data_IF_714731165395
#
_entry.id   IF_714731165395
#
_cell.length_a   1.000
_cell.length_b   1.000
_cell.length_c   1.000
_cell.angle_alpha   90.00
_cell.angle_beta   90.00
_cell.angle_gamma   90.00
#
_symmetry.space_group_name_H-M   'P 1'
#
loop_
_entity.id
_entity.type
_entity.pdbx_description
1 polymer ?
#
# COMPACT_ATOMS: atom_id res chain seq x y z
N UNK A 1 28.60 0.89 4.89
CA UNK A 1 27.57 0.34 5.62
C UNK A 1 26.66 0.03 4.58
N UNK A 2 26.40 -0.94 4.59
CA UNK A 2 25.27 -1.96 3.41
C UNK A 2 24.02 -1.24 3.28
N UNK A 3 23.39 -0.17 2.83
CA UNK A 3 22.27 0.39 2.71
C UNK A 3 20.97 -0.90 2.03
N UNK A 4 19.93 -0.18 1.81
CA UNK A 4 18.89 -1.18 1.72
C UNK A 4 18.89 -1.05 0.18
N UNK A 5 20.04 -0.57 -1.14
CA UNK A 5 20.13 -1.04 -2.36
C UNK A 5 20.41 -2.47 -2.12
N UNK A 6 21.14 -2.90 -1.24
CA UNK A 6 21.11 -4.30 -1.63
C UNK A 6 20.28 -5.50 -1.53
N UNK A 7 18.83 -4.99 -0.84
CA UNK A 7 17.12 -5.80 -1.09
C UNK A 7 16.85 -5.29 -2.55
N UNK A 8 17.03 -3.55 -2.60
CA UNK A 8 16.53 -3.49 -4.04
C UNK A 8 16.74 -4.37 -5.36
N UNK A 9 18.60 -4.45 -5.20
CA UNK A 9 18.96 -5.40 -6.29
C UNK A 9 18.74 -6.67 -6.16
N UNK A 10 18.52 -7.18 -5.15
CA UNK A 10 18.27 -8.91 -4.88
C UNK A 10 16.85 -8.95 -5.63
N UNK A 11 15.71 -8.14 -5.24
CA UNK A 11 14.20 -8.02 -5.84
C UNK A 11 14.50 -7.83 -7.24
N UNK A 12 14.91 -7.33 -7.66
CA UNK A 12 14.96 -6.65 -9.27
C UNK A 12 15.78 -7.91 -10.26
N UNK A 13 17.24 -8.03 -9.53
CA UNK A 13 17.72 -8.86 -10.28
C UNK A 13 18.42 -10.45 -9.18
N UNK A 14 17.78 -11.59 -8.95
CA UNK A 14 17.87 -12.20 -7.84
C UNK A 14 19.06 -12.94 -8.19
N UNK A 15 19.70 -13.09 -9.12
CA UNK A 15 21.36 -14.04 -9.90
C UNK A 15 22.10 -13.18 -9.35
N UNK A 16 22.02 -11.60 -8.59
CA UNK A 16 22.91 -11.08 -8.10
C UNK A 16 23.29 -11.47 -6.75
N UNK A 17 22.20 -12.58 -6.20
CA UNK A 17 22.96 -13.19 -4.45
C UNK A 17 23.36 -14.26 -4.96
N UNK A 18 23.69 -14.58 -5.96
CA UNK A 18 24.51 -16.10 -6.06
C UNK A 18 25.98 -16.01 -5.63
N UNK A 19 26.19 -14.79 -5.46
CA UNK A 19 27.95 -14.37 -5.31
C UNK A 19 27.50 -14.10 -3.76
N UNK A 20 26.90 -13.95 -3.15
CA UNK A 20 26.86 -13.55 -1.88
C UNK A 20 27.62 -13.93 -0.72
N UNK A 21 28.42 -13.78 0.56
CA UNK A 21 28.67 -14.52 1.58
C UNK A 21 27.61 -14.33 2.89
N UNK A 22 28.15 -15.00 3.93
CA UNK A 22 27.23 -15.09 5.02
C UNK A 22 26.50 -13.55 5.70
N UNK A 23 27.50 -12.88 5.34
CA UNK A 23 27.16 -11.18 5.99
C UNK A 23 26.28 -10.71 5.04
N UNK A 24 26.51 -10.98 3.56
CA UNK A 24 25.53 -10.36 2.44
C UNK A 24 24.02 -11.09 2.70
N UNK A 25 24.06 -12.12 3.20
CA UNK A 25 22.57 -12.82 3.52
C UNK A 25 22.40 -12.35 4.78
N UNK A 26 22.92 -12.24 5.66
CA UNK A 26 22.74 -11.94 6.90
C UNK A 26 22.03 -10.31 6.33
N UNK A 27 22.23 -9.85 6.16
CA UNK A 27 22.11 -8.50 5.76
C UNK A 27 20.85 -8.03 5.09
N UNK A 28 20.46 -8.87 3.88
CA UNK A 28 19.74 -8.96 3.11
C UNK A 28 18.13 -9.51 3.53
N UNK A 29 18.47 -10.63 4.53
CA UNK A 29 17.39 -11.17 5.10
C UNK A 29 16.97 -10.00 6.19
N UNK A 30 17.86 -9.43 6.96
CA UNK A 30 17.50 -8.43 8.10
C UNK A 30 17.05 -7.55 7.38
N UNK A 31 17.33 -6.52 5.97
CA UNK A 31 16.41 -5.99 5.70
C UNK A 31 15.49 -6.29 5.39
N UNK A 32 15.12 -7.32 4.45
CA UNK A 32 14.02 -7.39 3.89
C UNK A 32 12.74 -8.21 4.81
N UNK A 33 12.99 -8.51 6.24
CA UNK A 33 12.31 -8.63 7.29
C UNK A 33 11.71 -7.14 8.16
N UNK A 34 12.54 -5.90 8.02
CA UNK A 34 12.41 -5.06 8.58
C UNK A 34 11.56 -3.95 7.81
N UNK A 35 11.53 -4.22 6.51
CA UNK A 35 10.68 -3.82 5.29
C UNK A 35 9.30 -4.37 5.03
N UNK A 36 9.36 -5.25 5.74
CA UNK A 36 7.82 -6.54 5.24
C UNK A 36 7.88 -7.21 3.83
N UNK A 37 8.73 -7.63 3.62
CA UNK A 37 9.65 -7.68 1.57
C UNK A 37 10.00 -9.26 1.78
N UNK A 38 10.34 -9.86 3.04
CA UNK A 38 10.95 -11.61 3.18
C UNK A 38 9.92 -12.37 1.97
N UNK A 39 8.55 -12.19 1.95
CA UNK A 39 7.58 -13.54 1.21
C UNK A 39 8.10 -12.57 0.03
N UNK A 40 8.06 -11.50 -0.69
CA UNK A 40 8.55 -11.30 -2.02
C UNK A 40 10.05 -11.90 -2.74
N UNK A 41 10.47 -11.32 -1.68
CA UNK A 41 12.25 -11.48 -1.56
C UNK A 41 11.84 -13.10 -1.68
N UNK A 42 11.66 -13.85 -1.06
CA UNK A 42 11.31 -15.59 -0.93
C UNK A 42 10.58 -15.95 -2.40
N UNK A 43 9.79 -15.53 -3.20
CA UNK A 43 9.17 -15.77 -4.45
C UNK A 43 10.56 -15.65 -5.20
N UNK A 44 10.62 -14.44 -5.05
CA UNK A 44 12.39 -13.68 -6.39
C UNK A 44 13.14 -14.53 -6.25
N UNK A 45 13.75 -15.54 -5.73
CA UNK A 45 14.97 -16.04 -5.00
C UNK A 45 14.17 -17.57 -5.52
N UNK A 46 13.03 -17.92 -5.63
CA UNK A 46 12.98 -19.50 -5.78
C UNK A 46 13.76 -19.52 -7.18
N UNK A 47 14.21 -21.00 -7.32
CA UNK A 47 14.60 -21.91 -8.33
C UNK A 47 16.15 -21.69 -8.04
N UNK A 48 16.56 -20.60 -7.56
CA UNK A 48 18.32 -20.02 -6.99
C UNK A 48 18.51 -21.47 -6.51
N UNK A 49 20.02 -21.86 -6.55
CA UNK A 49 21.22 -22.88 -5.85
C UNK A 49 21.47 -21.58 -4.36
N UNK A 50 20.57 -22.11 -3.33
CA UNK A 50 20.57 -20.86 -2.53
C UNK A 50 21.22 -21.93 -1.01
N UNK A 51 22.25 -21.33 -0.14
CA UNK A 51 22.59 -22.07 1.09
C UNK A 51 21.56 -21.92 1.66
N UNK A 52 21.44 -24.17 2.04
CA UNK A 52 20.34 -24.50 3.01
C UNK A 52 19.52 -23.73 3.86
N UNK A 53 20.63 -22.98 4.26
CA UNK A 53 19.87 -21.90 6.19
C UNK A 53 19.07 -20.91 5.18
N UNK A 54 19.33 -20.30 4.11
CA UNK A 54 18.64 -19.39 3.17
C UNK A 54 17.37 -19.56 2.72
N UNK A 55 17.52 -21.25 2.07
CA UNK A 55 16.67 -21.79 1.64
C UNK A 55 15.29 -22.36 2.31
N UNK A 56 15.76 -22.90 3.83
CA UNK A 56 14.69 -22.82 4.78
C UNK A 56 14.02 -21.59 5.24
N UNK A 57 15.09 -20.29 5.38
CA UNK A 57 14.00 -18.91 5.50
C UNK A 57 13.00 -18.72 4.58
N UNK A 58 13.20 -19.02 2.66
CA UNK A 58 12.56 -18.76 2.08
C UNK A 58 11.46 -19.59 1.90
N UNK A 59 11.85 -20.85 2.15
CA UNK A 59 10.63 -21.50 2.37
C UNK A 59 9.46 -21.44 3.06
N UNK A 60 10.06 -21.12 4.48
CA UNK A 60 8.86 -20.48 5.40
C UNK A 60 8.78 -19.16 5.42
N UNK A 61 9.09 -18.10 4.88
CA UNK A 61 8.88 -17.01 4.20
C UNK A 61 7.38 -17.14 3.25
N UNK A 62 7.79 -18.15 2.15
CA UNK A 62 6.70 -18.23 0.71
C UNK A 62 5.16 -18.87 1.92
N UNK A 63 5.39 -20.17 2.72
CA UNK A 63 4.58 -20.49 3.55
C UNK A 63 3.61 -19.50 4.30
N UNK A 64 4.37 -18.33 5.04
CA UNK A 64 3.73 -17.54 5.63
C UNK A 64 3.33 -16.34 4.65
N UNK A 65 3.62 -16.07 3.74
CA UNK A 65 3.12 -14.88 2.66
C UNK A 65 1.78 -15.83 2.24
N UNK A 66 1.56 -17.36 1.83
CA UNK A 66 0.38 -18.01 1.30
C UNK A 66 -0.68 -18.25 2.29
N UNK A 67 -0.11 -18.16 4.09
CA UNK A 67 -1.65 -17.60 4.80
C UNK A 67 -1.79 -16.81 5.33
N UNK A 68 -0.67 -15.78 4.73
CA UNK A 68 -1.27 -14.29 4.50
C UNK A 68 -2.36 -14.10 3.72
N UNK A 69 -1.85 -14.81 2.23
CA UNK A 69 -2.83 -14.31 1.73
C UNK A 69 -4.26 -15.20 1.31
N UNK A 70 -4.24 -15.85 2.03
CA UNK A 70 -5.44 -17.14 2.16
C UNK A 70 -6.27 -16.18 3.27
N UNK A 71 -5.78 -15.86 4.21
CA UNK A 71 -7.04 -15.00 5.12
C UNK A 71 -7.27 -13.34 4.52
N UNK A 72 -6.33 -12.51 3.60
CA UNK A 72 -6.72 -11.43 3.59
C UNK A 72 -8.01 -11.76 2.02
N UNK A 73 -8.19 -12.76 1.56
CA UNK A 73 -9.35 -13.55 0.95
C UNK A 73 -10.33 -13.63 1.73
N UNK A 74 -9.86 -14.64 2.99
CA UNK A 74 -11.26 -14.93 3.90
C UNK A 74 -11.70 -13.47 4.17
N UNK A 75 -11.17 -12.49 5.18
CA UNK A 75 -11.95 -11.27 4.89
C UNK A 75 -12.43 -10.28 4.14
N UNK A 76 -11.67 -10.13 3.01
CA UNK A 76 -12.24 -9.89 1.65
C UNK A 76 -14.21 -10.73 1.82
N UNK A 77 -14.04 -11.61 1.98
CA UNK A 77 -15.26 -12.71 2.12
C UNK A 77 -16.43 -12.54 2.81
N UNK A 78 -15.75 -12.40 3.88
CA UNK A 78 -16.47 -11.99 5.17
C UNK A 78 -17.13 -10.40 4.88
N UNK A 79 -16.29 -9.52 4.69
CA UNK A 79 -17.00 -8.66 4.26
C UNK A 79 -18.44 -8.28 3.25
N UNK A 80 -17.58 -9.30 2.53
CA UNK A 80 -18.53 -9.33 0.99
C UNK A 80 -20.33 -9.83 1.56
N UNK A 81 -19.50 -11.09 2.41
CA UNK A 81 -21.28 -11.32 2.81
C UNK A 81 -21.97 -10.17 3.75
N UNK A 82 -21.72 -9.25 4.02
CA UNK A 82 -22.67 -8.35 4.93
C UNK A 82 -22.59 -6.91 4.01
N UNK A 83 -22.08 -7.16 3.11
CA UNK A 83 -21.60 -5.61 2.47
C UNK A 83 -22.77 -5.46 1.03
N UNK A 84 -22.71 -6.37 0.23
CA UNK A 84 -23.49 -7.40 -0.77
C UNK A 84 -24.91 -6.99 -0.96
N UNK A 85 -25.80 -6.93 0.83
CA UNK A 85 -27.03 -6.83 0.62
C UNK A 85 -27.85 -5.72 1.08
N UNK A 86 -26.68 -4.68 1.04
CA UNK A 86 -27.06 -3.14 0.70
C UNK A 86 -26.79 -2.72 -0.95
N UNK A 87 -26.32 -3.83 -1.55
CA UNK A 87 -26.32 -3.29 -2.66
C UNK A 87 -25.68 -1.81 -3.19
N UNK A 88 -24.68 -1.70 -2.90
CA UNK A 88 -23.22 -0.55 -2.82
C UNK A 88 -22.25 -1.28 -3.90
N UNK A 89 -21.54 -0.63 -4.62
CA UNK A 89 -19.86 -1.05 -5.03
C UNK A 89 -19.14 -1.01 -3.45
N UNK A 90 -18.22 -2.26 -3.42
CA UNK A 90 -17.80 -2.60 -2.49
C UNK A 90 -16.08 -2.52 -3.23
N UNK A 91 -15.33 -1.69 -3.42
CA UNK A 91 -13.93 -1.89 -3.90
C UNK A 91 -12.70 -2.35 -3.12
N UNK A 92 -12.04 -3.51 -3.47
CA UNK A 92 -11.13 -3.54 -2.61
C UNK A 92 -9.92 -2.29 -3.05
N UNK A 93 -9.25 -2.32 -2.12
CA UNK A 93 -7.93 -1.76 -2.08
C UNK A 93 -6.92 -2.45 -1.66
N UNK A 94 -4.92 -1.91 -1.87
CA UNK A 94 -4.50 -1.89 -1.34
C UNK A 94 -3.74 -3.37 -1.56
N UNK A 95 -3.53 -4.32 -0.34
CA UNK A 95 -2.95 -5.84 -0.54
C UNK A 95 -4.07 -6.74 -0.96
N UNK A 96 -5.25 -6.67 -0.48
CA UNK A 96 -6.35 -7.54 -0.48
C UNK A 96 -6.64 -7.63 -2.26
N UNK A 97 -6.76 -6.36 -2.38
CA UNK A 97 -7.37 -6.23 -3.64
C UNK A 97 -6.37 -6.86 -5.30
N UNK A 98 -4.70 -6.66 -4.71
CA UNK A 98 -3.52 -7.30 -5.26
C UNK A 98 -4.14 -8.82 -5.20
N UNK A 99 -4.26 -9.48 -4.53
CA UNK A 99 -4.19 -10.73 -3.99
C UNK A 99 -5.18 -11.58 -4.97
N UNK A 100 -7.00 -10.71 -5.11
CA UNK A 100 -7.77 -11.30 -4.99
C UNK A 100 -7.63 -10.86 -6.80
N UNK A 101 -7.24 -10.16 -7.26
CA UNK A 101 -7.16 -9.72 -8.49
C UNK A 101 -6.06 -10.80 -9.43
N UNK A 102 -5.14 -11.43 -8.73
CA UNK A 102 -3.92 -12.43 -8.72
C UNK A 102 -2.97 -11.41 -9.45
N UNK A 103 -2.79 -10.14 -9.32
CA UNK A 103 -1.69 -9.02 -9.53
C UNK A 103 -0.62 -9.62 -8.95
N UNK A 104 0.88 -9.17 -9.16
CA UNK A 104 2.08 -9.28 -8.95
C UNK A 104 2.33 -8.97 -7.93
N UNK A 105 1.94 -8.14 -7.42
CA UNK A 105 1.96 -7.15 -6.87
C UNK A 105 1.27 -7.76 -5.10
N UNK A 106 0.72 -8.67 -5.23
CA UNK A 106 -0.18 -9.84 -4.06
C UNK A 106 1.16 -10.96 -4.03
N UNK A 107 1.99 -10.87 -4.64
CA UNK A 107 3.41 -12.75 -4.73
C UNK A 107 3.89 -12.01 -3.52
N UNK A 108 3.75 -12.95 -2.43
CA UNK A 108 4.52 -12.84 -1.46
C UNK A 108 4.83 -11.85 -0.12
N UNK A 109 3.26 -11.15 -0.62
CA UNK A 109 2.58 -9.81 0.05
C UNK A 109 2.48 -10.11 1.66
N UNK A 110 3.12 -9.00 2.31
CA UNK A 110 2.26 -8.89 3.78
C UNK A 110 1.18 -8.18 3.55
N UNK A 111 0.03 -8.43 4.26
CA UNK A 111 -1.54 -7.96 4.43
C UNK A 111 -1.96 -7.83 6.01
N UNK A 112 -2.12 -6.33 6.79
CA UNK A 112 -2.52 -6.55 7.65
C UNK A 112 -4.13 -6.13 8.19
N UNK A 113 -4.56 -5.66 7.13
CA UNK A 113 -5.79 -5.10 7.29
C UNK A 113 -6.55 -4.91 5.66
N UNK A 114 -7.82 -5.00 5.92
CA UNK A 114 -8.83 -5.14 4.94
C UNK A 114 -8.93 -3.61 4.53
N UNK A 115 -8.48 -3.35 3.40
CA UNK A 115 -8.90 -1.87 2.82
C UNK A 115 -10.50 -1.68 1.74
N UNK A 116 -11.32 -1.34 1.70
CA UNK A 116 -12.80 -1.11 0.91
C UNK A 116 -12.65 0.48 0.77
N UNK A 117 -13.39 0.76 -0.44
CA UNK A 117 -13.65 1.84 -1.44
C UNK A 117 -15.33 1.85 -1.30
N UNK A 118 -15.98 2.78 -0.28
CA UNK A 118 -17.48 2.45 -0.97
C UNK A 118 -18.20 4.30 -1.02
N UNK A 119 -19.05 4.31 -1.60
CA UNK A 119 -19.43 5.44 -1.76
C UNK A 119 -19.90 6.40 -0.60
N UNK A 120 -19.75 7.78 -0.89
CA UNK A 120 -19.63 8.42 0.82
C UNK A 120 -21.05 8.65 1.19
N UNK A 121 -22.10 8.19 0.38
CA UNK A 121 -23.12 8.15 1.18
C UNK A 121 -23.88 7.02 1.50
N UNK A 122 -22.93 5.97 1.37
CA UNK A 122 -23.29 4.59 2.27
C UNK A 122 -22.73 4.40 3.18
N UNK A 123 -21.42 5.70 3.81
CA UNK A 123 -21.19 5.45 4.94
C UNK A 123 -21.75 4.81 6.15
N UNK A 124 -22.67 5.37 6.51
CA UNK A 124 -23.26 5.36 7.97
C UNK A 124 -23.99 3.58 7.55
N UNK A 125 -24.23 3.22 6.55
CA UNK A 125 -25.51 1.76 6.03
C UNK A 125 -24.25 1.07 6.10
N UNK A 126 -22.89 1.27 5.56
CA UNK A 126 -21.47 0.05 5.72
C UNK A 126 -21.49 -0.14 6.91
N UNK A 127 -21.08 1.06 7.85
CA UNK A 127 -20.54 0.93 9.32
C UNK A 127 -21.76 0.12 9.70
N UNK A 128 -22.72 0.55 10.29
CA UNK A 128 -24.34 -0.09 10.80
C UNK A 128 -23.64 -2.07 10.27
N UNK A 129 -24.10 -1.83 8.94
CA UNK A 129 -23.94 -3.67 8.56
C UNK A 129 -22.70 -3.88 9.04
N UNK A 130 -21.64 -3.72 9.39
CA UNK A 130 -19.94 -4.61 9.20
C UNK A 130 -20.49 -4.79 11.48
N UNK A 131 -20.99 -3.48 11.45
CA UNK A 131 -21.54 -3.51 13.36
C UNK A 131 -22.53 -4.54 13.95
N UNK A 132 -23.49 -4.01 13.04
CA UNK A 132 -24.58 -5.32 13.68
C UNK A 132 -24.89 -6.47 12.91
N UNK A 133 -24.33 -7.00 12.09
CA UNK A 133 -24.51 -8.00 11.22
C UNK A 133 -23.41 -8.71 11.14
N UNK A 134 -21.70 -7.99 10.92
CA UNK A 134 -20.74 -8.32 10.29
C UNK A 134 -19.67 -8.93 11.80
N UNK A 135 -20.38 -8.16 12.91
CA UNK A 135 -19.09 -8.77 14.31
C UNK A 135 -17.77 -7.67 14.19
N UNK A 136 -17.82 -6.98 13.89
CA UNK A 136 -16.93 -5.42 13.67
C UNK A 136 -17.36 -4.74 14.72
N UNK A 137 -15.97 -4.14 15.62
CA UNK A 137 -16.42 -3.02 16.50
C UNK A 137 -15.15 -1.94 16.45
N UNK A 138 -15.50 -0.94 17.11
CA UNK A 138 -14.41 0.21 17.37
C UNK A 138 -13.66 -0.46 18.45
N UNK A 139 -12.07 0.16 17.76
CA UNK A 139 -10.90 -0.02 18.00
C UNK A 139 -10.67 0.64 19.31
N UNK A 140 -11.29 1.64 19.17
CA UNK A 140 -11.32 2.81 20.63
C UNK A 140 -12.82 3.57 20.31
N UNK A 141 -13.36 3.68 21.74
CA UNK A 141 -14.48 4.46 21.72
C UNK A 141 -14.48 6.07 22.36
N UNK A 142 -13.86 6.94 21.26
CA UNK A 142 -13.57 8.41 21.37
C UNK A 142 -14.39 9.31 20.66
N UNK A 143 -14.96 9.85 21.41
CA UNK A 143 -16.30 11.12 20.11
C UNK A 143 -15.25 12.02 19.79
N UNK A 144 -13.61 12.63 20.24
CA UNK A 144 -12.96 12.83 19.77
C UNK A 144 -12.61 12.79 18.53
N UNK A 145 -11.78 12.13 18.62
CA UNK A 145 -11.46 10.93 17.61
C UNK A 145 -12.35 10.71 16.23
N UNK A 146 -13.54 10.32 16.55
CA UNK A 146 -14.59 10.09 15.96
C UNK A 146 -15.39 11.25 14.71
N UNK A 147 -15.17 12.15 15.41
CA UNK A 147 -14.91 13.52 14.58
C UNK A 147 -14.44 14.06 14.03
N UNK A 148 -12.97 13.83 14.27
CA UNK A 148 -11.91 13.86 13.86
C UNK A 148 -11.73 13.30 12.03
N UNK A 149 -12.59 11.66 12.16
CA UNK A 149 -12.17 10.76 11.39
C UNK A 149 -12.93 11.03 10.46
N UNK A 150 -14.17 11.26 10.65
CA UNK A 150 -15.93 11.60 9.81
C UNK A 150 -15.71 13.26 8.64
N UNK A 151 -15.30 14.10 9.51
CA UNK A 151 -14.88 15.37 9.14
C UNK A 151 -13.20 15.83 8.25
N UNK A 152 -12.55 14.92 8.55
CA UNK A 152 -11.17 15.67 8.03
C UNK A 152 -10.65 14.00 6.93
N UNK A 153 -11.03 12.74 7.61
CA UNK A 153 -9.71 11.80 7.25
C UNK A 153 -10.70 10.88 5.76
N UNK A 154 -10.30 10.29 5.31
CA UNK A 154 -11.36 10.02 4.19
C UNK A 154 -11.25 8.43 4.54
N UNK A 155 -11.60 7.81 5.66
CA UNK A 155 -11.83 7.16 6.19
C UNK A 155 -12.43 6.62 7.15
N UNK A 156 -13.44 6.00 7.54
CA UNK A 156 -13.82 6.26 8.96
C UNK A 156 -13.06 5.48 10.55
N UNK A 157 -13.00 5.71 11.52
CA UNK A 157 -12.42 5.27 12.38
C UNK A 157 -12.26 3.50 12.30
N UNK A 158 -10.81 3.16 12.54
CA UNK A 158 -10.48 1.74 12.59
C UNK A 158 -11.54 1.03 13.02
N UNK A 159 -11.77 -0.26 12.61
CA UNK A 159 -13.16 -0.85 13.20
C UNK A 159 -12.20 -2.55 12.83
N UNK A 160 -12.77 -3.49 14.14
CA UNK A 160 -11.33 -4.06 14.43
C UNK A 160 -13.08 -5.38 14.48
N UNK A 161 -12.63 -6.62 14.03
CA UNK A 161 -13.91 -8.05 14.25
C UNK A 161 -13.30 -8.22 15.17
N UNK A 162 -14.12 -8.90 16.15
CA UNK A 162 -14.44 -9.04 17.70
C UNK A 162 -13.59 -10.10 17.92
N UNK A 163 -13.97 -11.70 17.05
CA UNK A 163 -13.45 -12.98 17.04
C UNK A 163 -12.18 -12.86 16.57
N UNK A 164 -11.65 -12.27 15.37
CA UNK A 164 -10.73 -12.56 14.55
C UNK A 164 -9.58 -11.91 14.18
N UNK A 165 -9.39 -10.76 15.33
CA UNK A 165 -8.58 -9.89 15.43
C UNK A 165 -7.99 -9.15 13.80
N UNK A 166 -9.17 -8.43 13.48
CA UNK A 166 -8.71 -8.57 11.90
C UNK A 166 -9.35 -6.72 11.72
N UNK A 167 -8.72 -6.21 11.10
CA UNK A 167 -8.28 -5.11 10.97
C UNK A 167 -9.44 -4.28 9.63
N UNK A 168 -10.32 -3.64 9.21
CA UNK A 168 -11.26 -3.29 8.02
C UNK A 168 -11.47 -1.48 8.54
N UNK A 169 -10.40 -0.93 7.36
CA UNK A 169 -10.63 0.09 7.09
C UNK A 169 -11.48 0.53 6.13
N UNK A 170 -12.55 1.35 6.38
CA UNK A 170 -13.46 1.70 4.85
C UNK A 170 -13.63 3.77 4.55
N UNK A 171 -12.87 3.27 3.24
CA UNK A 171 -12.50 4.55 2.69
C UNK A 171 -14.04 4.78 1.87
N UNK A 172 -14.08 6.48 2.02
CA UNK A 172 -15.15 7.06 0.79
C UNK A 172 -13.79 8.04 0.21
N UNK A 173 -12.91 8.18 0.21
CA UNK A 173 -11.59 8.41 -0.79
C UNK A 173 -10.15 8.21 -0.73
N UNK A 174 -9.68 8.64 -1.50
CA UNK A 174 -7.96 7.63 -1.24
C UNK A 174 -7.24 8.76 -0.48
N UNK A 175 -7.44 10.02 -0.18
CA UNK A 175 -6.62 11.06 0.70
C UNK A 175 -7.60 11.50 1.56
N UNK A 176 -7.03 11.78 2.68
CA UNK A 176 -7.40 12.88 3.60
C UNK A 176 -8.49 14.47 3.07
N UNK A 177 -9.73 14.76 3.91
CA UNK A 177 -10.47 15.60 2.68
C UNK A 177 -9.68 17.06 3.01
N UNK A 178 -8.50 17.05 4.19
CA UNK A 178 -7.96 18.05 4.63
C UNK A 178 -6.15 18.31 3.62
N UNK A 179 -6.25 17.60 3.11
CA UNK A 179 -4.81 17.22 2.16
C UNK A 179 -5.19 18.37 0.45
N UNK A 180 -4.18 18.85 0.21
CA UNK A 180 -4.13 19.70 -0.44
C UNK A 180 -4.11 18.97 -2.07
N UNK A 181 -4.76 18.01 -2.49
CA UNK A 181 -5.07 17.27 -3.49
C UNK A 181 -6.57 16.70 -3.44
N UNK A 182 -7.01 16.88 -4.39
CA UNK A 182 -8.31 15.99 -4.32
C UNK A 182 -9.12 15.39 -5.42
N UNK A 183 -8.67 13.42 -4.73
CA UNK A 183 -8.96 12.35 -6.19
C UNK A 183 -10.48 12.34 -6.38
N UNK A 184 -10.71 12.27 -7.43
CA UNK A 184 -11.97 12.17 -7.95
C UNK A 184 -12.60 10.78 -6.83
N UNK A 185 -13.49 10.52 -6.28
CA UNK A 185 -13.78 9.50 -5.58
C UNK A 185 -14.81 8.88 -6.56
N UNK A 186 -15.57 9.75 -7.12
CA UNK A 186 -17.08 8.82 -8.23
C UNK A 186 -16.07 8.21 -9.26
N UNK A 187 -15.59 9.23 -9.74
CA UNK A 187 -14.41 8.70 -11.02
C UNK A 187 -14.22 7.35 -10.41
N UNK A 188 -12.92 6.84 -9.64
CA UNK A 188 -12.87 6.34 -8.80
C UNK A 188 -13.46 4.61 -8.87
N UNK A 189 -15.04 4.89 -8.16
CA UNK A 189 -15.96 4.55 -7.71
C UNK A 189 -16.88 3.48 -9.40
N UNK A 190 -17.01 4.86 -10.46
CA UNK A 190 -17.92 4.73 -11.70
C UNK A 190 -16.46 3.51 -12.37
N UNK A 191 -15.81 3.49 -12.33
CA UNK A 191 -14.89 3.01 -13.12
C UNK A 191 -14.15 1.94 -12.82
N UNK A 192 -14.40 1.44 -11.44
CA UNK A 192 -13.99 0.32 -10.84
C UNK A 192 -14.38 -1.20 -11.79
N UNK A 193 -13.83 -1.93 -11.57
CA UNK A 193 -13.86 -3.17 -12.56
C UNK A 193 -14.84 -4.45 -11.03
N UNK A 194 -15.59 -5.31 -11.88
CA UNK A 194 -16.06 -6.29 -10.78
C UNK A 194 -14.97 -7.41 -10.59
N UNK A 195 -14.71 -8.05 -9.72
CA UNK A 195 -13.97 -9.26 -9.86
C UNK A 195 -14.44 -10.45 -9.88
N UNK A 196 -14.13 -11.18 -10.83
CA UNK A 196 -14.55 -12.07 -11.33
C UNK A 196 -13.66 -13.29 -9.98
N UNK A 197 -14.36 -13.56 -8.84
CA UNK A 197 -13.88 -14.64 -7.70
C UNK A 197 -14.61 -15.75 -7.99
N UNK A 198 -13.50 -16.76 -8.40
CA UNK A 198 -13.97 -18.52 -8.94
C UNK A 198 -14.39 -19.06 -8.17
N UNK A 199 -15.16 -18.93 -6.59
CA UNK A 199 -15.60 -19.77 -6.08
C UNK A 199 -16.71 -18.94 -5.12
N UNK A 200 -17.94 -18.14 -5.13
CA UNK A 200 -18.90 -18.41 -5.23
C UNK A 200 -19.14 -16.65 -4.84
N UNK A 201 -19.27 -15.85 -5.31
CA UNK A 201 -20.24 -14.69 -5.96
C UNK A 201 -19.82 -13.57 -6.22
N UNK A 202 -19.94 -12.71 -7.20
CA UNK A 202 -19.49 -11.33 -7.73
C UNK A 202 -19.93 -10.26 -6.35
N UNK A 203 -20.05 -9.14 -6.42
CA UNK A 203 -20.17 -8.15 -5.79
C UNK A 203 -18.80 -7.30 -4.94
N UNK A 204 -17.79 -8.28 -5.21
CA UNK A 204 -16.84 -7.07 -5.08
C UNK A 204 -16.02 -6.34 -6.17
N UNK A 205 -15.80 -5.58 -6.11
CA UNK A 205 -15.03 -4.64 -7.10
C UNK A 205 -13.58 -4.38 -7.12
N UNK A 206 -12.50 -3.88 -7.91
CA UNK A 206 -11.18 -3.39 -7.82
C UNK A 206 -11.24 -1.97 -8.97
N UNK A 207 -10.08 -1.04 -7.98
CA UNK A 207 -10.11 0.02 -8.95
C UNK A 207 -9.44 -0.29 -10.37
N UNK A 208 -10.03 0.28 -11.37
CA UNK A 208 -9.21 0.32 -12.57
C UNK A 208 -7.73 0.15 -13.11
N UNK A 209 -7.00 -0.38 -13.49
CA UNK A 209 -5.25 -0.78 -13.52
C UNK A 209 -4.98 0.64 -13.44
N UNK A 210 -4.97 1.83 -13.89
CA UNK A 210 -4.43 3.22 -13.81
C UNK A 210 -4.67 3.81 -12.61
N UNK A 211 -5.77 3.50 -11.96
CA UNK A 211 -6.18 3.92 -10.76
C UNK A 211 -5.77 2.89 -9.60
N UNK A 212 -5.49 2.16 -9.38
CA UNK A 212 -4.73 0.95 -8.94
C UNK A 212 -3.22 1.84 -8.55
N UNK A 213 -2.55 2.11 -9.67
CA UNK A 213 -1.00 2.76 -9.45
C UNK A 213 -1.54 4.41 -8.83
N UNK A 214 -2.39 5.20 -9.33
CA UNK A 214 -2.48 6.27 -8.65
C UNK A 214 -2.78 6.33 -6.86
N UNK A 215 -3.37 5.47 -6.86
CA UNK A 215 -4.07 5.19 -5.48
C UNK A 215 -2.80 5.02 -4.44
N UNK A 216 -1.98 3.66 -5.18
CA UNK A 216 -0.27 3.17 -4.84
C UNK A 216 0.59 4.41 -4.24
N UNK A 217 0.20 4.90 -5.30
CA UNK A 217 1.77 6.55 -5.58
C UNK A 217 1.21 7.66 -4.67
N UNK A 218 -0.49 7.45 -4.53
CA UNK A 218 -0.99 8.54 -3.39
C UNK A 218 -0.43 8.35 -2.04
N UNK A 219 -0.47 6.87 -1.63
CA UNK A 219 -0.32 6.46 -0.27
C UNK A 219 1.23 6.01 0.29
N UNK A 220 1.72 5.93 -0.65
CA UNK A 220 3.33 6.36 -0.43
C UNK A 220 3.36 7.49 -0.65
N UNK A 221 3.36 8.60 -1.45
CA UNK A 221 3.62 10.26 -1.52
C UNK A 221 3.15 11.52 -1.24
N UNK A 222 1.67 11.22 -1.28
CA UNK A 222 0.86 12.01 -1.20
C UNK A 222 0.01 11.56 0.98
N UNK A 223 0.24 11.07 1.03
CA UNK A 223 -0.43 10.73 2.37
C UNK A 223 0.83 9.95 3.08
N UNK A 224 2.06 9.40 3.22
CA UNK A 224 2.53 8.45 3.67
C UNK A 224 3.97 9.03 4.32
N UNK A 225 4.61 8.74 5.39
CA UNK A 225 5.92 9.20 5.81
C UNK A 225 7.33 8.49 5.56
N UNK A 226 6.80 7.43 4.55
CA UNK A 226 7.81 6.35 3.78
C UNK A 226 8.17 5.54 4.55
N UNK A 227 7.55 5.19 5.90
CA UNK A 227 8.02 3.94 6.47
C UNK A 227 7.27 3.01 5.71
N UNK A 228 7.70 1.50 5.75
CA UNK A 228 7.69 0.89 4.94
C UNK A 228 7.76 1.11 3.28
N UNK A 229 8.15 2.10 3.14
CA UNK A 229 7.97 2.45 1.30
C UNK A 229 8.89 1.96 0.65
N UNK A 230 10.02 0.63 0.65
CA UNK A 230 10.45 0.04 -0.11
C UNK A 230 9.51 -0.54 -0.83
N UNK A 231 8.27 -1.25 0.55
CA UNK A 231 7.27 -2.46 0.16
C UNK A 231 6.41 -1.97 -0.88
N UNK A 232 5.79 -0.56 -0.69
CA UNK A 232 5.06 -0.01 -0.95
C UNK A 232 5.60 0.65 -2.55
N UNK A 233 6.72 0.68 -3.00
CA UNK A 233 7.27 1.14 -3.68
C UNK A 233 7.63 -0.29 -4.78
N UNK A 234 7.80 -1.48 -3.98
CA UNK A 234 8.03 -3.04 -5.18
C UNK A 234 6.70 -3.27 -5.71
N UNK A 235 5.52 -2.73 -4.99
CA UNK A 235 4.08 -3.29 -5.01
C UNK A 235 3.62 -2.14 -6.70
N UNK A 236 4.23 -0.93 -6.57
CA UNK A 236 4.34 -0.25 -7.76
C UNK A 236 4.79 -0.30 -8.84
N UNK A 237 6.30 -1.07 -8.72
CA UNK A 237 7.45 -1.63 -10.06
C UNK A 237 5.98 -3.12 -10.19
N UNK A 238 5.74 -4.11 -9.17
CA UNK A 238 5.00 -4.79 -9.88
C UNK A 238 3.56 -4.68 -10.58
N UNK A 239 3.14 -3.50 -10.17
CA UNK A 239 1.40 -3.10 -11.14
C UNK A 239 2.02 -3.04 -12.58
N UNK A 240 3.06 -2.00 -12.05
CA UNK A 240 3.76 -1.01 -13.51
C UNK A 240 4.37 -2.30 -14.33
N UNK A 241 5.04 -3.33 -13.88
CA UNK A 241 5.20 -4.20 -15.13
C UNK A 241 3.73 -5.12 -15.99
N UNK A 242 2.99 -5.35 -14.95
CA UNK A 242 1.34 -5.95 -15.03
C UNK A 242 0.80 -5.59 -16.04
N UNK A 243 0.58 -4.09 -15.92
CA UNK A 243 0.14 -3.55 -16.83
C UNK A 243 0.44 -2.64 -18.27
N UNK A 244 1.96 -2.61 -17.64
CA UNK A 244 3.04 -1.02 -18.72
C UNK A 244 2.79 -2.06 -20.24
N UNK A 245 2.93 -3.03 -20.44
CA UNK A 245 2.70 -3.81 -21.76
C UNK A 245 0.83 -3.61 -22.02
N UNK A 246 0.22 -3.31 -21.63
CA UNK A 246 -1.52 -3.19 -22.32
C UNK A 246 -1.13 -1.94 -23.05
N UNK A 247 -1.87 -2.20 -24.14
CA UNK A 247 -2.38 -0.54 -25.22
C UNK A 247 -2.55 0.34 -24.43
N UNK A 248 -2.11 1.55 -24.81
CA UNK A 248 -2.72 2.89 -24.12
C UNK A 248 -2.60 2.68 -22.68
N UNK A 249 -2.17 1.97 -22.28
CA UNK A 249 -2.29 2.12 -20.08
C UNK A 249 -1.22 3.55 -20.10
N UNK A 250 -0.58 3.74 -20.52
CA UNK A 250 0.38 5.23 -20.28
C UNK A 250 0.14 6.51 -20.46
N UNK A 251 -0.79 6.61 -21.79
CA UNK A 251 -1.60 7.91 -22.07
C UNK A 251 -2.92 8.06 -20.45
N UNK A 252 -3.85 6.60 -20.42
CA UNK A 252 -4.81 6.66 -19.50
C UNK A 252 -3.95 6.79 -18.16
N UNK A 253 -3.07 6.24 -18.31
CA UNK A 253 -2.12 6.51 -16.50
C UNK A 253 -2.13 8.17 -16.40
N UNK A 254 -1.62 8.88 -17.16
CA UNK A 254 -1.48 10.28 -17.40
C UNK A 254 -2.45 10.92 -16.86
N UNK A 255 -4.07 10.71 -17.94
CA UNK A 255 -5.21 11.09 -17.68
C UNK A 255 -5.48 11.14 -16.44
N UNK A 256 -5.40 9.82 -15.73
CA UNK A 256 -6.17 9.48 -14.56
C UNK A 256 -5.44 10.44 -13.34
N UNK A 257 -3.63 10.37 -13.43
CA UNK A 257 -3.15 10.77 -12.77
C UNK A 257 -3.36 12.83 -12.52
N UNK A 258 -3.86 13.08 -13.40
CA UNK A 258 -4.60 14.97 -13.66
C UNK A 258 -5.84 14.33 -12.96
N UNK A 259 -6.30 13.92 -13.30
CA UNK A 259 -7.80 13.83 -13.00
C UNK A 259 -8.20 13.58 -11.26
N UNK A 260 -7.31 12.98 -10.80
CA UNK A 260 -6.90 12.91 -9.02
C UNK A 260 -5.90 13.96 -9.00
N UNK A 261 -5.43 14.59 -9.57
CA UNK A 261 -4.53 15.68 -8.91
C UNK A 261 -3.33 15.29 -8.55
N UNK A 262 -2.78 13.58 -8.83
CA UNK A 262 -2.12 12.94 -8.49
C UNK A 262 -1.08 12.57 -9.54
N UNK A 263 -0.66 13.70 -10.28
CA UNK A 263 0.88 13.69 -11.62
C UNK A 263 2.03 13.86 -10.86
N UNK A 264 2.27 14.64 -9.71
CA UNK A 264 3.09 14.81 -8.94
C UNK A 264 3.59 13.04 -7.95
N UNK A 265 2.90 12.79 -7.03
CA UNK A 265 2.88 11.76 -6.32
C UNK A 265 3.29 10.44 -7.89
N UNK A 266 2.38 10.53 -8.69
CA UNK A 266 2.39 9.80 -10.19
C UNK A 266 4.39 9.37 -10.83
N UNK A 267 4.10 10.69 -11.04
CA UNK A 267 5.62 10.71 -12.22
C UNK A 267 6.71 10.77 -10.66
N UNK A 268 6.95 10.88 -9.68
CA UNK A 268 7.73 10.38 -8.44
C UNK A 268 7.93 8.82 -8.66
N UNK A 269 6.47 8.22 -8.25
CA UNK A 269 6.80 6.52 -7.69
C UNK A 269 7.23 6.03 -9.59
N UNK A 270 7.24 6.38 -10.39
CA UNK A 270 7.99 6.30 -12.13
C UNK A 270 9.47 6.31 -11.98
N UNK A 271 9.71 7.18 -11.52
CA UNK A 271 11.02 7.80 -11.58
C UNK A 271 11.91 6.95 -10.11
N UNK A 272 11.32 6.37 -9.25
CA UNK A 272 12.01 5.74 -8.27
C UNK A 272 12.39 4.49 -8.32
N UNK A 273 11.07 3.85 -8.91
CA UNK A 273 10.54 2.49 -9.46
C UNK A 273 11.84 2.54 -10.58
N UNK A 274 11.78 2.79 -11.54
CA UNK A 274 12.56 2.74 -12.44
C UNK A 274 14.16 2.80 -11.93
N UNK A 275 14.38 3.65 -11.07
CA UNK A 275 15.54 4.13 -10.47
C UNK A 275 16.29 3.07 -9.44
N UNK A 276 15.09 2.24 -9.06
CA UNK A 276 15.35 0.94 -7.46
C UNK A 276 15.19 -0.29 -7.82
N UNK A 277 14.47 -0.45 -9.14
CA UNK A 277 13.99 -1.49 -9.60
C UNK A 277 14.09 -1.59 -10.98
N UNK A 278 14.94 -0.68 -11.49
CA UNK A 278 14.77 -1.09 -13.16
C UNK A 278 13.48 -1.46 -13.97
N UNK A 279 12.07 -0.73 -13.12
CA UNK A 279 10.76 -0.48 -13.87
C UNK A 279 11.11 -0.06 -15.28
N UNK A 280 10.73 -0.63 -16.39
CA UNK A 280 10.40 -0.40 -17.36
C UNK A 280 9.54 1.14 -17.42
N UNK A 281 9.36 2.03 -17.59
CA UNK A 281 8.69 3.09 -17.66
C UNK A 281 8.58 4.33 -19.39
N UNK A 282 7.11 4.58 -19.39
CA UNK A 282 7.24 5.28 -20.21
C UNK A 282 7.91 6.70 -19.77
N UNK A 283 8.92 7.27 -20.81
CA UNK A 283 9.11 8.60 -20.61
C UNK A 283 8.45 9.87 -20.60
N UNK A 284 7.28 9.89 -21.52
CA UNK A 284 6.53 11.03 -21.49
C UNK A 284 6.09 11.24 -20.35
N UNK A 285 4.90 9.97 -19.56
CA UNK A 285 4.49 9.81 -18.58
C UNK A 285 5.41 10.39 -17.08
N UNK A 286 6.47 9.51 -17.35
CA UNK A 286 7.28 10.13 -16.13
C UNK A 286 8.08 11.21 -15.49
N UNK A 287 7.86 11.72 -16.73
CA UNK A 287 8.37 13.46 -16.81
C UNK A 287 9.79 13.47 -16.42
N UNK A 288 10.43 14.89 -16.27
CA UNK A 288 11.41 15.37 -16.34
C UNK A 288 12.34 15.18 -14.71
N UNK A 289 13.30 14.56 -14.65
CA UNK A 289 14.29 14.16 -13.20
C UNK A 289 13.98 15.45 -12.24
N UNK A 290 13.39 15.02 -11.25
CA UNK A 290 13.90 15.99 -10.02
C UNK A 290 14.91 15.79 -9.06
N UNK A 291 15.82 16.77 -8.33
CA UNK A 291 16.69 16.91 -7.71
C UNK A 291 16.34 16.26 -6.34
N UNK A 292 15.14 16.60 -5.34
CA UNK A 292 14.30 16.51 -4.37
C UNK A 292 14.39 14.56 -4.68
N UNK A 293 14.03 14.05 -5.60
CA UNK A 293 14.39 12.50 -5.70
C UNK A 293 15.23 11.28 -5.07
N UNK A 294 16.37 12.37 -5.14
CA UNK A 294 17.28 12.17 -4.03
C UNK A 294 17.80 11.68 -2.68
N UNK A 295 16.17 12.75 -1.78
CA UNK A 295 15.79 12.87 -0.62
C UNK A 295 15.07 11.76 -0.12
N UNK A 296 14.28 11.00 -1.32
CA UNK A 296 12.99 10.04 -1.24
C UNK A 296 13.90 8.54 -1.30
N UNK A 297 14.52 8.68 -2.34
CA UNK A 297 15.63 7.60 -2.12
C UNK A 297 16.56 7.33 -1.40
N UNK A 298 16.81 8.67 -0.89
CA UNK A 298 17.73 8.13 0.83
C UNK A 298 16.93 7.85 1.68
N UNK A 299 15.51 8.13 2.12
CA UNK A 299 14.58 7.85 2.97
C UNK A 299 14.28 6.57 2.92
N UNK A 300 13.86 6.27 1.40
CA UNK A 300 13.35 4.54 1.40
C UNK A 300 14.41 3.33 1.78
N UNK A 301 15.57 4.28 1.38
CA UNK A 301 17.08 2.73 1.89
C UNK A 301 17.36 3.68 3.13
N UNK A 302 17.05 4.07 3.80
CA UNK A 302 17.66 4.26 5.28
C UNK A 302 17.39 3.15 5.92
N UNK A 303 18.47 1.89 5.79
CA UNK A 303 18.04 0.42 6.50
C UNK A 303 20.15 0.42 6.61
N UNK A 304 20.09 0.09 8.06
CA UNK A 304 21.34 -0.95 7.81
C UNK A 304 21.28 -2.31 7.59
N UNK A 305 22.82 -3.25 7.69
CA UNK A 305 22.80 -4.30 7.29
C UNK A 305 22.36 -5.33 8.39
N UNK A 306 21.24 -4.58 9.32
CA UNK A 306 21.14 -5.29 10.27
C UNK A 306 19.19 -4.74 10.52
N UNK A 307 18.80 -4.39 9.49
CA UNK A 307 17.80 -3.66 9.60
C UNK A 307 17.15 -2.56 10.08
N UNK A 308 17.93 -1.84 10.79
CA UNK A 308 17.69 -0.90 11.59
C UNK A 308 17.28 0.41 10.68
N UNK A 309 16.48 1.53 11.47
CA UNK A 309 16.43 2.30 10.57
C UNK A 309 17.30 3.49 10.65
N UNK A 310 18.26 3.84 9.64
CA UNK A 310 19.22 4.77 9.59
C UNK A 310 18.94 6.33 9.26
N UNK A 311 19.70 7.16 9.47
CA UNK A 311 19.44 8.95 9.07
C UNK A 311 18.34 9.60 9.50
N UNK A 312 18.01 9.09 11.12
CA UNK A 312 17.09 10.12 12.02
C UNK A 312 16.49 11.08 11.60
N UNK A 313 17.58 12.15 11.31
CA UNK A 313 16.80 13.52 10.61
C UNK A 313 15.98 13.93 9.86
N UNK A 314 16.54 12.99 8.28
CA UNK A 314 15.85 12.55 7.51
C UNK A 314 14.10 11.80 7.57
N UNK A 315 14.56 10.89 8.55
CA UNK A 315 12.98 10.27 8.72
C UNK A 315 12.27 10.77 9.41
N UNK A 316 12.54 12.11 10.68
CA UNK A 316 12.14 13.23 10.98
C UNK A 316 11.48 14.02 10.17
N UNK A 317 12.22 14.35 8.82
CA UNK A 317 11.33 15.41 8.23
C UNK A 317 10.36 14.74 7.56
N UNK A 318 10.70 13.68 6.84
CA UNK A 318 9.58 13.13 6.36
C UNK A 318 8.24 12.80 7.35
N UNK A 319 8.68 12.70 8.46
CA UNK A 319 7.26 12.36 9.58
C UNK A 319 6.92 13.69 9.79
N UNK A 320 7.37 14.46 9.88
CA UNK A 320 6.70 16.00 9.79
C UNK A 320 6.51 16.41 8.70
N UNK A 321 7.03 16.19 7.39
CA UNK A 321 5.96 16.36 6.45
C UNK A 321 4.81 15.73 5.91
N UNK A 322 5.04 14.00 6.15
CA UNK A 322 3.62 13.32 6.21
C UNK A 322 2.35 14.40 6.93
N UNK A 323 2.61 14.41 7.95
CA UNK A 323 1.93 15.58 8.77
C UNK A 323 1.18 17.00 8.40
N UNK A 324 2.38 17.26 7.88
CA UNK A 324 1.81 18.75 7.02
C UNK A 324 1.11 18.09 5.47
N UNK A 325 1.18 17.28 4.95
CA UNK A 325 0.14 16.42 3.80
C UNK A 325 -1.27 16.03 4.25
N UNK A 326 -1.16 15.78 5.15
CA UNK A 326 -2.38 15.27 6.09
C UNK A 326 -3.47 16.49 6.56
N UNK A 327 -2.38 17.26 6.97
CA UNK A 327 -3.69 18.69 8.19
C UNK A 327 -2.92 19.82 7.89
N UNK A 328 -3.36 21.39 7.37
CA UNK A 328 -3.17 22.37 7.90
C UNK A 328 -2.58 22.73 8.93
N UNK A 329 -1.34 23.39 9.25
CA UNK A 329 -0.71 23.80 10.72
C UNK A 329 -1.57 23.95 11.68
N UNK A 330 -2.65 24.59 11.12
CA UNK A 330 -3.69 25.30 12.36
C UNK A 330 -4.23 24.03 13.06
N UNK A 331 -5.03 22.74 12.07
CA UNK A 331 -5.41 22.29 12.79
C UNK A 331 -4.61 20.93 13.62
N UNK A 332 -3.41 20.63 12.77
CA UNK A 332 -1.98 20.14 13.62
C UNK A 332 -2.19 20.35 15.39
N UNK A 333 -1.52 21.79 15.13
CA UNK A 333 -1.59 22.75 16.59
C UNK A 333 -2.97 22.08 17.42
N UNK A 334 -4.12 22.07 16.80
CA UNK A 334 -5.14 22.23 17.57
C UNK A 334 -5.27 20.75 18.18
N UNK A 335 -5.58 19.69 16.83
CA UNK A 335 -5.25 18.15 17.82
C UNK A 335 -4.15 18.16 18.52
N UNK A 336 -2.68 18.45 18.14
CA UNK A 336 -1.60 18.07 19.09
C UNK A 336 -2.20 18.70 20.88
N UNK A 337 -2.87 20.04 20.88
CA UNK A 337 -3.41 20.90 22.34
C UNK A 337 -4.29 19.62 22.78
N UNK A 338 -5.55 19.10 22.12
CA UNK A 338 -6.46 18.67 22.60
C UNK A 338 -5.90 17.49 23.09
N UNK A 339 -4.98 16.51 22.23
CA UNK A 339 -4.68 15.36 23.10
C UNK A 339 -3.45 15.79 23.61
N UNK A 340 -3.03 16.65 23.95
CA UNK A 340 -2.07 17.00 24.89
C UNK A 340 -2.50 17.26 26.64
N UNK A 341 -3.91 17.75 26.17
CA UNK A 341 -5.22 18.03 27.30
C UNK A 341 -5.77 16.75 27.75
N UNK A 342 -5.64 15.52 26.82
CA UNK A 342 -6.43 14.15 27.78
C UNK A 342 -4.83 13.62 28.56
#
# INVERSE_FOLDING_TARGET
MTDARLLTRALSDPASTLAFDSADWTALIAMARAEQLMGSLAHRLDGLDLPEPVARICAAARVSADHARRQALWEAEMARRVLVPLGVPVVLLKGTAFVAAGLSAGVGRSIGDLDILVPRAALDAVEKALIEQGGWEWVKDDEYDDAYYRDHMHELPPLIHQDRDRMIDVHHTILPLTAGRSPDAEALLADSEELDVSDGGGGLRILSPPDIVCHAAAHLFADGDLAGGLRNLWDIDRLLRDFGEHDGFWEVLGERAERHELVKPVGRALRLTERLYETPVDGEVVGKPRTNDNRYASRLLARDGWGRETRKFLRLTFYIRSHWLRMPPTMLARHLWTKWRK
#
